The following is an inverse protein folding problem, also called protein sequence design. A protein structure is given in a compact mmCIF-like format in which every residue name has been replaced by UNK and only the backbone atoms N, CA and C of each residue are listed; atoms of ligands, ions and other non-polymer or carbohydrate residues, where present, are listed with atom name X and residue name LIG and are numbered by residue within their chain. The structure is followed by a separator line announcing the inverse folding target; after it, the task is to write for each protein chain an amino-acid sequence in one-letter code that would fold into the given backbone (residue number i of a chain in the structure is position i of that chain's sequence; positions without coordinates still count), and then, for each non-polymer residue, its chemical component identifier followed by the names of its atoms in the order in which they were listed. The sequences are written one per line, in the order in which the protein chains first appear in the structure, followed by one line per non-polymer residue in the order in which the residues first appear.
data_IF_756841517587
#
_entry.id   IF_756841517587
#
_cell.length_a   1.000
_cell.length_b   1.000
_cell.length_c   1.000
_cell.angle_alpha   90.00
_cell.angle_beta   90.00
_cell.angle_gamma   90.00
#
_symmetry.space_group_name_H-M   'P 1'
#
loop_
_entity.id
_entity.type
_entity.pdbx_description
1 polymer ?
#
# COMPACT_ATOMS: atom_id res chain seq x y z
N UNK A 1 12.27 8.89 -4.06
CA UNK A 1 13.92 8.71 -4.50
C UNK A 1 14.51 7.32 -2.86
N UNK A 2 13.56 7.50 -2.03
CA UNK A 2 13.49 6.77 -1.13
C UNK A 2 14.36 5.03 -1.24
N UNK A 3 13.44 4.52 -1.97
CA UNK A 3 13.37 3.34 -2.88
C UNK A 3 14.48 3.12 -4.60
N UNK A 4 15.44 4.25 -4.70
CA UNK A 4 16.09 4.28 -6.00
C UNK A 4 17.65 3.97 -5.00
N UNK A 5 17.75 2.27 -5.42
CA UNK A 5 19.90 1.99 -5.23
C UNK A 5 20.82 2.80 -5.84
N UNK A 6 22.04 2.60 -5.55
CA UNK A 6 22.94 3.19 -6.00
C UNK A 6 23.23 3.08 -7.32
N UNK A 7 22.78 1.54 -7.70
CA UNK A 7 22.88 1.38 -9.27
C UNK A 7 22.27 2.28 -10.36
N UNK A 8 20.69 2.42 -9.80
CA UNK A 8 19.93 2.89 -10.44
C UNK A 8 19.67 4.63 -10.44
N UNK A 9 20.55 4.88 -9.18
CA UNK A 9 21.01 6.30 -9.54
C UNK A 9 22.32 6.94 -10.25
N UNK A 10 23.41 5.96 -10.35
CA UNK A 10 24.16 5.92 -11.37
C UNK A 10 24.02 6.20 -12.64
N UNK A 11 23.20 4.41 -13.02
CA UNK A 11 22.64 4.54 -14.39
C UNK A 11 21.20 5.97 -14.58
N UNK A 12 20.92 7.06 -13.87
CA UNK A 12 20.04 8.02 -14.07
C UNK A 12 20.60 9.23 -14.34
N UNK A 13 22.31 8.90 -13.58
CA UNK A 13 23.13 10.37 -13.54
C UNK A 13 23.73 10.26 -15.15
N UNK A 14 23.72 8.95 -15.97
CA UNK A 14 24.81 9.17 -17.05
C UNK A 14 23.54 9.58 -18.12
N UNK A 15 22.21 9.09 -17.89
CA UNK A 15 20.99 9.62 -19.04
C UNK A 15 20.92 11.17 -18.69
N UNK A 16 20.51 11.24 -17.50
CA UNK A 16 20.34 13.07 -17.05
C UNK A 16 21.26 13.50 -16.47
N UNK A 17 21.59 14.93 -17.20
CA UNK A 17 22.62 15.85 -16.67
C UNK A 17 22.61 16.67 -15.54
N UNK A 18 20.88 17.04 -15.68
CA UNK A 18 20.20 17.47 -13.80
C UNK A 18 19.14 16.22 -13.69
N UNK A 19 19.26 16.43 -12.16
CA UNK A 19 18.86 15.86 -11.41
C UNK A 19 17.97 15.98 -9.76
N UNK A 20 16.01 15.98 -10.17
CA UNK A 20 15.89 16.60 -8.49
C UNK A 20 15.16 15.21 -7.84
N UNK A 21 15.64 14.93 -6.66
CA UNK A 21 15.14 13.77 -6.11
C UNK A 21 14.36 14.20 -4.78
N UNK A 22 13.18 13.69 -4.64
CA UNK A 22 12.27 14.17 -3.85
C UNK A 22 12.59 12.22 -3.06
N UNK A 23 12.74 12.22 -1.78
CA UNK A 23 12.82 11.66 -1.12
C UNK A 23 12.09 11.61 0.34
N UNK A 24 12.00 10.84 1.72
CA UNK A 24 11.70 10.72 2.76
C UNK A 24 12.85 9.75 3.33
N UNK A 25 13.75 10.63 4.32
CA UNK A 25 14.97 9.28 5.23
C UNK A 25 13.94 8.34 6.24
N UNK A 26 12.89 8.22 6.57
CA UNK A 26 12.30 7.82 7.55
C UNK A 26 11.77 6.35 7.07
N UNK A 27 11.31 6.85 5.36
CA UNK A 27 10.73 5.59 4.79
C UNK A 27 11.43 4.41 4.78
N UNK A 28 11.09 3.31 4.03
CA UNK A 28 11.87 2.33 3.67
C UNK A 28 12.89 2.52 2.67
N UNK A 29 14.19 1.73 2.60
CA UNK A 29 15.08 2.27 1.96
C UNK A 29 15.05 0.61 0.92
N UNK A 30 16.25 1.16 -0.68
CA UNK A 30 15.76 -0.07 -1.48
C UNK A 30 16.43 -1.77 -0.63
N UNK A 31 15.46 -2.85 -1.01
CA UNK A 31 15.72 -3.80 -0.65
C UNK A 31 17.04 -4.43 -0.66
N UNK A 32 17.99 -4.54 -0.01
CA UNK A 32 19.15 -5.13 0.38
C UNK A 32 20.24 -4.42 0.35
N UNK A 33 20.18 -2.47 0.45
CA UNK A 33 20.77 -1.68 0.76
C UNK A 33 21.18 -1.44 1.97
N UNK A 34 22.59 -1.81 2.42
CA UNK A 34 23.30 -1.78 3.32
C UNK A 34 23.74 -0.47 4.05
N UNK A 35 24.02 0.43 3.17
CA UNK A 35 24.34 1.76 2.96
C UNK A 35 23.40 3.18 3.46
N UNK A 36 23.64 4.43 3.40
CA UNK A 36 22.94 5.95 3.48
C UNK A 36 21.66 5.18 2.34
N UNK A 37 20.85 6.33 2.57
CA UNK A 37 20.01 6.32 0.68
C UNK A 37 20.64 7.30 -0.13
N UNK A 38 20.51 7.20 -1.17
CA UNK A 38 21.47 7.93 -2.05
C UNK A 38 20.99 9.59 -2.06
N UNK A 39 19.98 10.12 -1.48
CA UNK A 39 19.94 11.77 -1.37
C UNK A 39 20.55 11.63 0.14
N UNK A 40 21.02 11.25 0.96
CA UNK A 40 21.54 11.38 1.95
C UNK A 40 23.53 11.82 1.76
N UNK A 41 23.29 11.04 0.89
CA UNK A 41 24.76 11.34 0.12
C UNK A 41 25.07 12.40 -0.12
N UNK A 42 23.81 13.22 -0.69
CA UNK A 42 24.23 14.77 -1.28
C UNK A 42 24.54 15.76 -0.25
N UNK A 43 25.77 16.76 -1.19
CA UNK A 43 26.05 17.69 -0.35
C UNK A 43 25.10 18.62 0.12
N UNK A 44 25.17 19.07 1.46
CA UNK A 44 24.14 19.56 2.35
C UNK A 44 23.70 21.15 1.79
N UNK A 45 24.31 21.66 0.74
CA UNK A 45 23.78 22.80 -0.14
C UNK A 45 22.67 22.13 -0.99
N UNK A 46 23.17 21.02 -1.12
CA UNK A 46 22.21 20.40 -2.51
C UNK A 46 20.87 19.94 -1.67
N UNK A 47 20.76 19.74 -0.01
CA UNK A 47 19.79 18.86 0.41
C UNK A 47 18.70 20.52 1.15
N UNK A 48 17.37 19.83 0.62
CA UNK A 48 16.16 20.91 1.12
C UNK A 48 14.92 19.95 1.48
N UNK A 49 15.27 20.43 3.26
CA UNK A 49 14.05 19.54 3.41
C UNK A 49 12.70 20.64 3.61
N UNK A 50 11.49 19.99 2.86
CA UNK A 50 10.49 20.56 3.50
C UNK A 50 9.80 20.22 5.03
N UNK A 51 9.52 20.93 6.02
CA UNK A 51 8.97 20.44 6.94
C UNK A 51 7.08 20.63 7.33
N UNK A 52 6.54 21.36 6.49
CA UNK A 52 4.86 21.04 6.19
C UNK A 52 4.41 19.74 5.63
N UNK A 53 3.69 19.42 6.65
CA UNK A 53 2.70 17.70 6.45
C UNK A 53 1.80 18.45 5.78
N UNK A 54 1.16 17.48 5.01
CA UNK A 54 0.17 18.08 4.04
C UNK A 54 -1.13 17.09 4.19
N UNK A 55 -0.70 15.66 4.60
CA UNK A 55 -1.60 14.89 4.85
C UNK A 55 -2.46 14.34 5.76
N UNK A 56 -2.01 14.69 6.69
CA UNK A 56 -2.95 14.87 7.91
C UNK A 56 -2.94 16.05 8.60
N UNK A 57 -3.97 16.06 9.31
CA UNK A 57 -4.75 17.58 10.36
C UNK A 57 -2.83 18.07 11.23
N UNK A 58 -3.05 18.62 12.04
CA UNK A 58 -1.30 19.40 12.36
C UNK A 58 -1.93 18.54 14.11
N UNK A 59 -3.00 18.43 14.52
CA UNK A 59 -3.08 17.38 16.11
C UNK A 59 -3.98 16.20 15.00
N UNK A 60 -3.31 15.25 14.57
CA UNK A 60 -3.29 14.30 14.86
C UNK A 60 -2.63 13.53 14.86
N UNK A 61 -2.90 12.53 16.32
CA UNK A 61 -2.46 11.62 17.00
C UNK A 61 -1.18 10.65 16.03
N UNK A 62 -1.61 10.33 15.10
CA UNK A 62 -0.93 9.68 14.14
C UNK A 62 0.76 10.13 13.75
N UNK A 63 0.52 11.18 13.43
CA UNK A 63 1.92 12.39 13.31
C UNK A 63 2.64 12.18 14.54
N UNK A 64 2.32 11.89 15.95
CA UNK A 64 3.41 12.41 17.17
C UNK A 64 3.45 11.18 17.16
N UNK A 65 2.73 9.68 16.79
CA UNK A 65 3.51 8.61 16.92
C UNK A 65 4.46 8.49 15.67
N UNK A 66 4.46 8.62 14.13
CA UNK A 66 5.02 8.83 13.60
C UNK A 66 6.81 9.55 13.73
N UNK A 67 6.94 10.83 14.38
CA UNK A 67 7.27 12.00 15.03
C UNK A 67 8.73 10.98 16.02
N UNK A 68 7.59 10.24 17.13
CA UNK A 68 8.32 9.61 18.17
C UNK A 68 9.22 7.70 17.43
N UNK A 69 8.87 7.95 16.00
CA UNK A 69 9.89 6.86 15.55
C UNK A 69 11.15 7.06 15.43
N UNK A 70 11.56 8.28 15.18
CA UNK A 70 13.03 8.74 14.79
C UNK A 70 13.84 9.69 16.10
N UNK A 71 13.42 8.72 17.35
CA UNK A 71 13.95 9.07 18.38
C UNK A 71 15.42 7.42 18.11
N UNK A 72 16.24 7.44 18.21
CA UNK A 72 16.74 5.99 18.50
C UNK A 72 16.91 5.38 19.71
N UNK A 73 16.35 6.24 20.62
CA UNK A 73 16.47 5.41 21.48
C UNK A 73 15.02 4.32 22.01
N UNK A 74 14.35 5.17 21.38
CA UNK A 74 12.30 4.07 21.49
C UNK A 74 13.27 2.60 20.73
N UNK A 75 12.79 1.49 22.13
CA UNK A 75 12.12 0.28 21.52
C UNK A 75 11.16 0.32 20.99
N UNK A 76 10.64 -1.38 20.32
CA UNK A 76 9.46 -1.76 20.04
C UNK A 76 8.11 -1.49 21.02
N UNK A 77 8.77 -2.36 22.02
CA UNK A 77 7.81 -2.62 23.10
C UNK A 77 7.19 -1.05 23.69
N UNK A 78 8.32 -0.09 23.77
CA UNK A 78 8.10 1.19 24.56
C UNK A 78 6.93 2.02 23.83
N UNK A 79 6.97 2.21 21.77
CA UNK A 79 6.37 2.32 20.67
C UNK A 79 4.81 1.70 21.11
N UNK A 80 4.98 0.69 20.80
CA UNK A 80 3.41 0.04 21.30
C UNK A 80 2.54 0.75 22.53
N UNK A 81 3.25 0.50 23.39
CA UNK A 81 3.22 1.04 24.58
C UNK A 81 2.23 2.66 24.65
N UNK A 82 3.09 3.47 24.00
CA UNK A 82 2.80 4.23 23.01
C UNK A 82 1.24 4.45 22.69
N UNK A 83 1.23 3.58 21.21
CA UNK A 83 0.11 3.21 20.50
C UNK A 83 -0.89 3.49 21.52
N UNK A 84 -0.72 2.22 22.79
CA UNK A 84 -2.09 1.42 23.08
C UNK A 84 -2.19 3.05 24.17
N UNK A 85 -1.44 3.65 24.69
CA UNK A 85 -1.75 4.56 25.47
C UNK A 85 -3.10 5.91 24.39
N UNK A 86 -2.41 6.53 23.63
CA UNK A 86 -2.78 7.21 22.81
C UNK A 86 -4.46 6.95 22.50
N UNK A 87 -4.36 5.32 21.90
CA UNK A 87 -5.95 5.07 22.17
C UNK A 87 -6.55 5.09 22.87
N UNK A 88 -6.09 4.77 24.13
CA UNK A 88 -7.50 5.13 25.34
C UNK A 88 -8.02 7.11 25.25
N UNK A 89 -7.03 8.16 24.57
CA UNK A 89 -7.35 9.11 24.80
C UNK A 89 -8.11 10.00 23.48
N UNK A 90 -7.80 8.95 22.01
CA UNK A 90 -8.19 9.62 20.56
C UNK A 90 -8.30 7.85 20.12
N UNK A 91 -9.42 8.36 19.72
CA UNK A 91 -10.11 7.02 19.12
C UNK A 91 -9.95 7.51 17.55
N UNK A 92 -9.02 8.11 16.75
CA UNK A 92 -8.21 8.14 15.29
C UNK A 92 -6.91 7.21 15.21
N UNK A 93 -6.63 6.78 16.92
CA UNK A 93 -6.06 5.08 17.34
C UNK A 93 -6.50 4.45 18.29
N UNK A 94 -6.52 2.87 17.43
CA UNK A 94 -7.07 1.98 17.92
C UNK A 94 -6.50 0.71 18.10
N UNK A 95 -5.71 0.22 19.06
CA UNK A 95 -5.60 -0.62 19.94
C UNK A 95 -6.76 -1.95 19.74
N UNK A 96 -6.25 -2.57 18.68
CA UNK A 96 -7.39 -4.05 18.33
C UNK A 96 -6.52 -5.06 18.90
N UNK A 97 -7.34 -6.28 19.01
CA UNK A 97 -6.88 -7.87 19.28
C UNK A 97 -7.36 -8.74 17.79
N UNK A 98 -8.01 -8.19 17.18
CA UNK A 98 -8.38 -9.11 15.39
C UNK A 98 -8.32 -7.78 14.58
N UNK A 99 -8.16 -8.22 13.46
CA UNK A 99 -7.87 -7.73 12.11
C UNK A 99 -9.47 -7.75 11.51
N UNK A 100 -10.17 -6.39 11.05
CA UNK A 100 -11.49 -6.44 10.94
C UNK A 100 -11.41 -6.71 9.47
N UNK A 101 -12.46 -7.83 9.70
CA UNK A 101 -12.66 -8.76 8.07
C UNK A 101 -13.36 -7.88 7.34
N UNK A 102 -14.22 -6.95 8.08
CA UNK A 102 -15.19 -6.33 6.32
C UNK A 102 -14.59 -5.03 6.56
N UNK A 103 -13.46 -4.35 7.41
CA UNK A 103 -12.57 -3.55 6.58
C UNK A 103 -11.48 -3.95 5.62
N UNK A 104 -11.41 -4.98 5.41
CA UNK A 104 -10.56 -5.82 4.45
C UNK A 104 -10.64 -5.41 3.45
N UNK A 105 -12.21 -5.38 2.52
CA UNK A 105 -12.58 -5.31 1.80
C UNK A 105 -12.45 -3.91 0.99
N UNK A 106 -12.29 -2.93 1.72
CA UNK A 106 -12.11 -1.19 1.68
C UNK A 106 -10.66 -1.18 1.61
N UNK A 107 -10.01 -1.32 2.74
CA UNK A 107 -8.71 -1.00 2.90
C UNK A 107 -7.82 -2.22 3.26
N UNK A 108 -6.64 -2.23 2.70
CA UNK A 108 -5.57 -3.32 2.96
C UNK A 108 -5.28 -3.56 3.77
N UNK A 109 -5.25 -4.85 5.19
CA UNK A 109 -4.31 -4.88 5.88
C UNK A 109 -2.63 -4.39 5.02
N UNK A 110 -1.75 -3.55 6.32
CA UNK A 110 -0.01 -3.44 6.07
C UNK A 110 0.15 -4.93 6.73
N UNK A 111 0.90 -5.40 5.83
CA UNK A 111 1.67 -6.17 6.62
C UNK A 111 2.99 -6.11 5.97
N UNK A 112 4.43 -6.96 6.59
CA UNK A 112 5.64 -6.48 6.53
C UNK A 112 6.18 -7.81 5.23
N UNK A 113 5.73 -9.09 5.81
CA UNK A 113 6.43 -10.70 5.04
C UNK A 113 4.44 -10.86 4.18
N UNK A 114 5.11 -11.19 2.90
CA UNK A 114 4.31 -12.04 1.75
C UNK A 114 3.91 -13.34 2.16
N UNK A 115 4.43 -13.99 2.95
CA UNK A 115 3.31 -15.44 3.40
C UNK A 115 2.46 -14.97 4.29
N UNK A 116 2.53 -13.91 5.62
CA UNK A 116 1.73 -13.23 6.29
C UNK A 116 0.61 -12.68 5.10
N UNK A 117 0.59 -11.93 4.43
CA UNK A 117 0.03 -11.21 3.30
C UNK A 117 -1.20 -12.40 2.73
N UNK A 118 -0.18 -13.74 2.29
CA UNK A 118 -0.98 -14.52 1.34
C UNK A 118 -2.36 -15.51 2.52
N UNK A 119 -1.68 -15.54 3.50
CA UNK A 119 -2.88 -15.88 4.61
C UNK A 119 -3.93 -15.33 5.21
N UNK A 120 -3.33 -14.02 5.23
CA UNK A 120 -4.53 -13.16 5.57
C UNK A 120 -5.54 -13.03 4.46
N UNK A 121 -5.25 -13.27 3.33
CA UNK A 121 -6.39 -13.12 2.17
C UNK A 121 -7.11 -14.31 2.15
N UNK A 122 -6.64 -15.45 2.16
CA UNK A 122 -6.82 -16.88 2.20
C UNK A 122 -7.77 -16.86 3.31
N UNK A 123 -7.62 -16.02 4.32
CA UNK A 123 -8.41 -16.01 5.42
C UNK A 123 -9.84 -15.04 5.43
N UNK A 124 -9.34 -14.48 4.47
CA UNK A 124 -10.25 -13.07 4.31
C UNK A 124 -11.76 -13.90 2.79
N UNK A 125 -10.51 -14.62 2.66
CA UNK A 125 -11.41 -15.45 0.73
C UNK A 125 -12.41 -16.53 1.83
N UNK A 126 -11.69 -17.50 2.63
CA UNK A 126 -12.67 -18.64 3.32
C UNK A 126 -13.81 -17.85 4.25
N UNK A 127 -13.86 -16.83 5.28
CA UNK A 127 -14.75 -16.32 5.77
C UNK A 127 -15.75 -15.48 5.11
N UNK A 128 -15.18 -15.50 3.27
CA UNK A 128 -16.48 -14.94 3.13
C UNK A 128 -17.16 -15.89 1.75
N UNK A 129 -16.65 -16.95 1.85
CA UNK A 129 -16.88 -18.20 1.06
C UNK A 129 -16.76 -18.09 -0.49
N UNK A 130 -15.45 -17.43 -0.26
CA UNK A 130 -15.19 -17.48 -2.00
C UNK A 130 -14.32 -18.86 -2.48
N UNK A 131 -14.95 -18.89 -3.65
CA UNK A 131 -14.12 -19.78 -4.24
C UNK A 131 -12.80 -20.23 -4.39
N UNK A 132 -12.24 -21.39 -4.34
CA UNK A 132 -11.19 -21.40 -4.28
C UNK A 132 -10.08 -21.45 -5.10
N UNK A 133 -10.57 -21.28 -6.61
CA UNK A 133 -9.74 -20.95 -7.85
C UNK A 133 -10.27 -20.01 -8.75
N UNK A 134 -11.31 -19.14 -7.87
CA UNK A 134 -11.94 -18.12 -8.49
C UNK A 134 -12.15 -16.78 -7.76
N UNK A 135 -12.21 -15.60 -8.53
CA UNK A 135 -12.46 -15.00 -7.22
C UNK A 135 -13.98 -14.36 -7.62
N UNK A 136 -14.58 -14.44 -5.86
CA UNK A 136 -16.06 -13.83 -6.06
C UNK A 136 -16.19 -12.36 -6.36
N UNK A 137 -17.61 -11.96 -7.15
CA UNK A 137 -18.05 -10.47 -6.89
C UNK A 137 -17.89 -10.15 -5.17
N UNK A 138 -17.38 -8.61 -5.66
CA UNK A 138 -17.13 -7.82 -4.39
C UNK A 138 -15.92 -7.82 -3.53
N UNK A 139 -14.91 -8.96 -4.49
CA UNK A 139 -13.43 -8.77 -3.88
C UNK A 139 -12.72 -8.05 -4.25
N UNK A 140 -12.22 -7.07 -3.22
CA UNK A 140 -11.22 -6.20 -3.61
C UNK A 140 -9.81 -6.62 -4.35
N UNK A 141 -9.07 -5.90 -5.52
CA UNK A 141 -8.12 -5.95 -5.87
C UNK A 141 -7.28 -4.58 -5.97
N UNK A 142 -5.88 -4.67 -6.26
CA UNK A 142 -4.97 -3.43 -6.34
C UNK A 142 -4.39 -3.70 -7.99
N UNK A 143 -4.52 -2.48 -8.31
CA UNK A 143 -4.18 -2.71 -9.87
C UNK A 143 -2.23 -2.38 -9.97
N UNK A 144 -1.43 -3.81 -10.19
CA UNK A 144 0.20 -3.82 -9.77
C UNK A 144 0.75 -3.24 -11.46
N UNK A 145 -0.36 -3.01 -12.56
CA UNK A 145 -0.18 -2.23 -13.52
C UNK A 145 -0.75 -2.91 -14.97
N UNK A 146 -0.11 -2.21 -15.96
CA UNK A 146 -0.94 -2.47 -17.59
C UNK A 146 0.26 -2.44 -18.61
N UNK A 147 0.17 -3.91 -18.62
CA UNK A 147 1.05 -4.19 -20.02
C UNK A 147 0.29 -4.42 -21.32
N UNK A 148 0.23 -3.72 -21.98
CA UNK A 148 -0.47 -3.69 -23.47
C UNK A 148 0.37 -3.43 -24.39
N UNK A 149 0.82 -4.20 -25.56
CA UNK A 149 1.01 -3.77 -26.74
C UNK A 149 1.10 -2.38 -27.16
N UNK A 150 2.03 -2.03 -27.74
CA UNK A 150 2.25 -0.20 -28.66
C UNK A 150 0.77 -0.34 -29.11
N UNK A 151 0.90 -1.74 -30.16
CA UNK A 151 -0.75 -1.48 -31.22
C UNK A 151 -2.24 -1.25 -29.94
N UNK A 152 -1.99 -1.78 -28.68
CA UNK A 152 -3.15 -1.25 -28.20
C UNK A 152 -2.79 0.17 -26.58
N UNK A 153 -1.92 1.02 -27.48
CA UNK A 153 -1.51 1.81 -26.42
C UNK A 153 -3.25 2.91 -26.75
N UNK A 154 -4.06 2.99 -27.39
CA UNK A 154 -5.47 3.73 -27.15
C UNK A 154 -6.14 3.22 -25.94
N UNK A 155 -6.43 1.47 -26.07
CA UNK A 155 -6.87 1.26 -25.03
C UNK A 155 -6.22 1.24 -23.28
N UNK A 156 -4.90 1.10 -23.43
CA UNK A 156 -3.89 1.82 -22.13
C UNK A 156 -4.58 3.08 -21.67
N UNK A 157 -4.60 4.08 -22.23
CA UNK A 157 -4.92 5.27 -22.35
C UNK A 157 -5.72 5.51 -21.70
N UNK A 158 -7.17 4.88 -22.76
CA UNK A 158 -8.85 4.64 -21.96
C UNK A 158 -8.27 4.03 -20.68
N UNK A 159 -7.60 2.85 -20.69
CA UNK A 159 -8.22 2.43 -18.77
C UNK A 159 -7.17 3.61 -17.65
N UNK A 160 -6.22 4.17 -18.34
CA UNK A 160 -5.43 4.80 -17.68
C UNK A 160 -6.26 6.25 -17.23
N UNK A 161 -7.35 7.08 -18.50
CA UNK A 161 -7.83 8.11 -17.81
C UNK A 161 -9.36 7.87 -17.30
N UNK A 162 -9.51 6.32 -16.97
CA UNK A 162 -10.45 5.85 -15.89
C UNK A 162 -10.22 5.51 -15.03
N UNK A 163 -8.88 5.68 -14.81
CA UNK A 163 -8.46 5.73 -13.39
C UNK A 163 -7.74 4.91 -13.23
N UNK A 164 -7.71 3.42 -14.25
CA UNK A 164 -7.28 1.98 -13.80
C UNK A 164 -5.50 2.35 -13.93
N UNK A 165 -4.80 2.98 -13.02
CA UNK A 165 -3.21 3.15 -12.62
C UNK A 165 -2.81 2.58 -11.55
N UNK A 166 -1.50 2.00 -11.83
CA UNK A 166 -0.50 1.48 -10.95
C UNK A 166 -1.24 2.03 -9.35
N UNK A 167 -1.95 0.82 -8.48
CA UNK A 167 -2.01 1.12 -7.51
C UNK A 167 -3.48 1.43 -7.22
N UNK A 168 -4.05 1.43 -8.14
CA UNK A 168 -5.62 1.98 -8.16
C UNK A 168 -6.60 0.72 -7.75
N UNK A 169 -6.86 1.09 -6.51
CA UNK A 169 -8.13 -0.17 -5.90
C UNK A 169 -9.40 -0.21 -6.69
N UNK A 170 -10.06 -1.49 -6.57
CA UNK A 170 -10.77 -2.17 -7.86
C UNK A 170 -11.58 -3.07 -7.45
N UNK A 171 -13.08 -3.04 -7.22
CA UNK A 171 -13.83 -4.27 -6.93
C UNK A 171 -14.30 -4.94 -8.16
N UNK A 172 -13.70 -6.69 -7.75
CA UNK A 172 -14.13 -7.09 -8.94
C UNK A 172 -15.98 -7.89 -9.13
N UNK A 173 -16.19 -7.17 -10.51
CA UNK A 173 -17.94 -7.22 -10.46
C UNK A 173 -17.75 -8.59 -11.04
N UNK A 174 -17.22 -9.43 -11.74
CA UNK A 174 -17.26 -10.77 -12.07
C UNK A 174 -16.35 -10.96 -13.72
N UNK A 175 -16.55 -11.80 -14.39
CA UNK A 175 -15.82 -12.58 -15.87
C UNK A 175 -16.68 -10.87 -17.02
N UNK A 176 -15.66 -11.06 -18.09
CA UNK A 176 -16.58 -10.03 -18.78
C UNK A 176 -16.85 -10.90 -20.02
N UNK A 177 -17.21 -10.14 -21.33
CA UNK A 177 -18.17 -11.16 -21.85
C UNK A 177 -16.91 -11.77 -23.07
N UNK A 178 -15.64 -11.10 -23.14
CA UNK A 178 -14.73 -11.82 -23.53
C UNK A 178 -13.71 -12.76 -22.70
N UNK A 179 -13.49 -14.04 -22.82
CA UNK A 179 -12.78 -14.58 -21.84
C UNK A 179 -11.09 -13.87 -21.95
N UNK A 180 -10.86 -13.98 -20.54
CA UNK A 180 -9.94 -13.00 -20.21
C UNK A 180 -9.80 -12.29 -19.51
N UNK A 181 -11.30 -11.40 -19.31
CA UNK A 181 -11.18 -10.18 -19.41
C UNK A 181 -12.44 -10.09 -17.99
N UNK A 182 -12.32 -8.77 -17.49
CA UNK A 182 -13.09 -8.69 -15.97
C UNK A 182 -13.49 -7.20 -16.06
N UNK A 183 -14.72 -7.68 -15.88
CA UNK A 183 -15.48 -6.25 -15.35
C UNK A 183 -14.72 -5.74 -14.19
N UNK A 184 -14.47 -4.38 -13.42
CA UNK A 184 -14.25 -4.04 -12.69
C UNK A 184 -14.84 -2.53 -12.24
N UNK A 185 -14.44 -2.39 -10.98
CA UNK A 185 -15.15 -1.22 -10.77
C UNK A 185 -13.99 -0.52 -9.79
N UNK A 186 -13.37 1.12 -10.65
CA UNK A 186 -11.90 1.45 -10.06
C UNK A 186 -12.92 2.12 -8.71
N UNK A 187 -12.30 2.20 -7.45
CA UNK A 187 -12.84 2.79 -6.55
C UNK A 187 -12.54 5.05 -7.36
N UNK A 188 -13.25 5.37 -6.85
CA UNK A 188 -13.05 6.99 -6.78
C UNK A 188 -13.26 8.00 -8.28
N UNK A 189 -12.83 6.63 -9.26
CA UNK A 189 -13.15 7.51 -10.63
C UNK A 189 -14.80 8.25 -11.04
N UNK A 190 -14.67 8.79 -12.00
CA UNK A 190 -16.15 9.43 -12.46
C UNK A 190 -17.00 8.33 -13.37
N UNK A 191 -15.97 7.65 -14.17
CA UNK A 191 -16.34 6.32 -14.91
C UNK A 191 -16.33 5.26 -14.32
N UNK A 192 -16.46 4.59 -13.62
CA UNK A 192 -15.67 3.24 -12.63
C UNK A 192 -15.65 1.84 -13.29
N UNK A 193 -16.73 1.71 -13.90
CA UNK A 193 -16.84 0.60 -14.49
C UNK A 193 -16.29 0.63 -15.89
N UNK A 194 -14.79 -0.52 -15.49
CA UNK A 194 -13.88 -0.65 -16.99
C UNK A 194 -14.31 -2.27 -16.99
N UNK A 195 -14.05 -2.95 -18.08
CA UNK A 195 -13.50 -3.86 -18.62
C UNK A 195 -12.32 -4.48 -19.60
N UNK A 196 -11.53 -4.95 -18.61
CA UNK A 196 -10.14 -5.13 -19.37
C UNK A 196 -9.53 -6.35 -19.01
N UNK A 197 -8.85 -7.03 -20.15
CA UNK A 197 -8.17 -7.84 -20.37
C UNK A 197 -7.02 -8.38 -18.98
N UNK A 198 -7.41 -9.06 -17.93
CA UNK A 198 -6.81 -9.46 -16.41
C UNK A 198 -6.27 -10.51 -16.08
N UNK A 199 -4.74 -10.34 -15.59
CA UNK A 199 -4.17 -11.41 -14.85
C UNK A 199 -4.52 -10.93 -13.41
N UNK A 200 -5.79 -11.99 -12.25
CA UNK A 200 -5.91 -11.82 -11.22
C UNK A 200 -4.97 -13.24 -10.81
N UNK A 201 -3.86 -13.30 -10.04
CA UNK A 201 -3.22 -14.48 -9.08
C UNK A 201 -4.05 -14.43 -8.02
N UNK A 202 -4.58 -15.47 -7.79
CA UNK A 202 -4.85 -16.37 -6.62
C UNK A 202 -3.79 -17.26 -5.65
N UNK A 203 -3.04 -16.20 -5.04
CA UNK A 203 -2.17 -17.12 -4.59
C UNK A 203 -2.28 -17.65 -3.50
N UNK A 204 -1.81 -19.24 -3.18
CA UNK A 204 -1.75 -19.88 -2.41
C UNK A 204 -0.66 -20.13 -1.07
N UNK A 205 -1.13 -20.53 0.20
CA UNK A 205 0.17 -20.48 1.25
C UNK A 205 1.28 -21.78 0.56
N UNK A 206 2.23 -21.49 0.58
CA UNK A 206 3.57 -22.55 0.40
C UNK A 206 3.85 -22.51 -1.00
N UNK A 207 2.88 -22.20 -1.54
CA UNK A 207 3.61 -22.68 -3.39
C UNK A 207 4.07 -21.78 -4.00
N UNK A 208 5.05 -21.94 -4.76
CA UNK A 208 5.94 -20.97 -5.66
C UNK A 208 5.09 -20.54 -6.39
N UNK A 209 5.51 -19.11 -6.58
CA UNK A 209 4.69 -18.05 -7.38
C UNK A 209 5.10 -18.68 -9.45
N UNK A 210 3.91 -18.62 -9.60
CA UNK A 210 3.87 -19.39 -10.95
C UNK A 210 4.40 -18.56 -12.02
N UNK A 211 5.30 -18.53 -12.63
CA UNK A 211 5.96 -17.91 -13.70
C UNK A 211 4.74 -17.85 -14.90
N UNK A 212 4.88 -16.30 -15.01
CA UNK A 212 3.77 -15.77 -16.01
C UNK A 212 4.46 -15.48 -17.22
N UNK A 213 4.48 -16.51 -18.16
CA UNK A 213 5.47 -15.56 -19.41
C UNK A 213 5.29 -14.07 -19.90
N UNK A 214 6.32 -13.36 -20.46
CA UNK A 214 5.72 -11.95 -20.58
C UNK A 214 4.83 -12.05 -22.08
N UNK A 215 4.90 -12.53 -22.56
CA UNK A 215 3.55 -13.12 -23.88
C UNK A 215 2.08 -12.73 -23.30
N UNK A 216 2.13 -14.07 -21.86
CA UNK A 216 1.04 -13.98 -21.36
C UNK A 216 0.31 -12.93 -20.05
N UNK A 217 1.31 -11.78 -20.00
CA UNK A 217 1.09 -10.62 -19.25
C UNK A 217 0.53 -9.51 -19.76
N UNK A 218 -0.18 -9.96 -20.92
CA UNK A 218 -1.04 -8.71 -22.30
C UNK A 218 -1.88 -8.45 -21.09
N UNK A 219 -2.16 -7.39 -20.61
CA UNK A 219 -3.31 -6.73 -19.90
C UNK A 219 -2.91 -5.90 -18.36
N UNK A 220 -3.99 -6.03 -17.45
CA UNK A 220 -3.74 -5.26 -16.24
C UNK A 220 -3.61 -6.44 -15.80
N UNK A 221 -2.97 -6.01 -14.28
CA UNK A 221 -1.92 -7.70 -13.45
C UNK A 221 -2.63 -7.17 -12.37
N UNK A 222 -2.81 -7.66 -11.48
CA UNK A 222 -4.15 -7.30 -10.18
C UNK A 222 -3.35 -8.49 -8.82
N UNK A 223 -3.22 -7.47 -7.78
CA UNK A 223 -3.01 -8.51 -6.84
C UNK A 223 -4.19 -8.49 -6.10
N UNK A 224 -4.69 -9.49 -4.77
CA UNK A 224 -5.60 -9.19 -4.09
C UNK A 224 -5.33 -8.05 -3.30
N UNK A 225 -6.67 -7.28 -2.87
CA UNK A 225 -6.67 -6.38 -2.08
C UNK A 225 -6.98 -6.25 -0.52
N UNK A 226 -7.59 -7.46 -0.23
CA UNK A 226 -7.64 -7.61 1.46
C UNK A 226 -6.13 -7.71 2.56
N UNK A 227 -5.04 -7.66 1.56
CA UNK A 227 -3.81 -7.54 2.28
C UNK A 227 -2.68 -6.99 1.14
N UNK A 228 -2.29 -6.03 2.33
CA UNK A 228 -0.48 -5.66 1.21
C UNK A 228 0.25 -5.68 1.71
N UNK A 229 1.55 -5.60 1.37
CA UNK A 229 2.69 -5.07 1.88
C UNK A 229 2.88 -4.14 2.47
N UNK A 230 3.88 -3.97 3.44
CA UNK A 230 4.16 -2.20 3.22
C UNK A 230 4.99 -1.66 2.71
N UNK A 231 6.04 -2.47 1.94
CA UNK A 231 6.47 -1.77 0.78
C UNK A 231 5.44 -1.30 -0.47
N UNK A 232 4.72 -2.40 -0.95
CA UNK A 232 3.47 -1.69 -1.81
C UNK A 232 2.48 -0.89 -1.57
N UNK A 233 2.40 -0.75 -0.36
CA UNK A 233 1.46 0.44 0.43
C UNK A 233 2.34 1.87 -0.24
N UNK A 234 3.60 2.15 -0.17
CA UNK A 234 4.28 3.04 -0.43
C UNK A 234 3.90 3.80 -1.31
N UNK A 235 3.34 5.10 -1.21
CA UNK A 235 2.78 6.44 -2.42
C UNK A 235 1.34 5.96 -2.24
N UNK A 236 0.55 5.13 -1.43
CA UNK A 236 -0.80 4.96 -1.34
C UNK A 236 -1.36 5.58 -0.07
N UNK A 237 -2.74 5.79 -0.04
CA UNK A 237 -3.24 6.27 1.64
C UNK A 237 -4.66 5.40 1.25
N UNK A 238 -4.93 5.49 2.99
CA UNK A 238 -6.66 5.14 3.20
C UNK A 238 -6.95 6.20 4.31
N UNK A 239 -8.40 6.61 4.24
CA UNK A 239 -8.97 7.02 5.75
C UNK A 239 -8.40 6.29 7.27
N UNK A 240 -9.26 5.04 6.67
CA UNK A 240 -8.93 4.24 7.69
C UNK A 240 -7.77 2.63 7.52
N UNK A 241 -6.60 2.68 8.39
CA UNK A 241 -5.38 1.59 7.76
C UNK A 241 -5.23 0.44 8.86
N UNK A 242 -5.31 -0.56 8.85
CA UNK A 242 -4.82 -1.74 9.83
C UNK A 242 -4.01 -2.18 9.72
N UNK A 243 -2.79 -2.18 10.84
CA UNK A 243 -1.72 -2.09 10.84
C UNK A 243 -1.36 -3.72 11.53
N UNK A 244 -0.67 -4.71 10.78
CA UNK A 244 -0.41 -5.65 11.34
C UNK A 244 0.67 -6.36 12.16
N UNK A 245 0.39 -6.04 13.72
CA UNK A 245 2.02 -5.50 15.15
C UNK A 245 3.24 -6.71 14.54
N UNK A 246 2.32 -8.16 14.74
CA UNK A 246 2.90 -8.92 15.10
C UNK A 246 4.45 -9.34 13.44
N UNK A 247 3.80 -8.67 12.49
CA UNK A 247 4.81 -8.53 11.17
C UNK A 247 5.86 -7.97 11.62
N UNK A 248 5.47 -6.72 12.94
CA UNK A 248 6.11 -5.16 12.62
C UNK A 248 7.25 -5.93 13.79
N UNK A 249 6.52 -6.32 14.95
CA UNK A 249 7.53 -7.38 15.90
C UNK A 249 8.56 -8.54 15.44
N UNK A 250 8.04 -9.22 14.70
CA UNK A 250 9.27 -9.79 14.31
C UNK A 250 10.24 -8.97 13.56
N UNK A 251 10.15 -8.48 12.97
CA UNK A 251 11.50 -7.75 12.40
C UNK A 251 12.23 -6.59 13.52
N UNK A 252 11.59 -6.09 14.29
CA UNK A 252 12.06 -5.62 15.52
C UNK A 252 13.09 -7.27 16.35
N UNK A 253 12.45 -8.00 16.66
CA UNK A 253 12.87 -9.32 17.05
C UNK A 253 14.64 -9.89 16.38
N UNK A 254 14.13 -9.40 15.09
CA UNK A 254 15.10 -10.06 14.10
C UNK A 254 16.34 -8.76 14.18
N UNK A 255 16.39 -7.66 15.04
CA UNK A 255 17.49 -6.73 15.01
C UNK A 255 18.04 -6.29 13.57
N UNK A 256 17.10 -6.39 12.30
CA UNK A 256 17.85 -6.54 10.91
C UNK A 256 17.90 -4.52 11.11
N UNK A 257 18.78 -4.48 10.62
CA UNK A 257 19.34 -3.14 10.10
C UNK A 257 19.46 -2.47 8.60
N UNK A 258 18.32 -1.10 8.27
CA UNK A 258 18.33 -0.78 6.92
C UNK A 258 18.65 0.51 6.75
N UNK A 259 19.56 0.99 5.84
CA UNK A 259 19.98 2.38 5.73
C UNK A 259 20.33 2.83 6.81
N UNK A 260 21.05 2.71 8.31
CA UNK A 260 21.56 3.02 9.54
C UNK A 260 20.39 2.96 10.63
N UNK A 261 18.95 2.53 10.39
CA UNK A 261 17.81 2.44 10.84
C UNK A 261 17.52 1.11 11.53
N UNK A 262 16.66 0.50 12.16
CA UNK A 262 16.15 -0.38 12.57
C UNK A 262 14.92 -0.46 11.21
N UNK A 263 15.10 -1.67 11.04
CA UNK A 263 13.97 -2.07 9.94
C UNK A 263 12.72 -1.71 10.23
N UNK A 264 11.80 -2.51 11.75
CA UNK A 264 11.15 -2.23 12.70
C UNK A 264 10.30 -0.70 12.52
N UNK A 265 11.68 0.21 12.75
CA UNK A 265 11.21 1.56 13.03
C UNK A 265 10.11 2.09 11.22
N UNK A 266 11.34 1.79 10.16
CA UNK A 266 10.88 1.88 9.06
C UNK A 266 9.60 1.86 8.59
N UNK A 267 9.50 0.48 8.71
CA UNK A 267 8.09 -0.11 8.55
C UNK A 267 6.79 0.45 9.33
N UNK A 268 7.21 0.49 10.83
CA UNK A 268 5.88 1.38 11.96
C UNK A 268 5.98 2.40 11.15
N UNK A 269 7.05 3.35 10.79
CA UNK A 269 6.92 5.00 9.89
C UNK A 269 5.83 4.68 8.66
N UNK A 270 6.75 3.86 7.97
CA UNK A 270 5.53 3.67 7.08
C UNK A 270 3.85 3.40 7.08
N UNK A 271 4.26 2.48 7.19
CA UNK A 271 2.87 1.61 7.56
C UNK A 271 1.54 2.81 8.82
N UNK A 272 1.84 3.12 9.61
CA UNK A 272 0.94 4.46 10.41
C UNK A 272 0.51 5.32 9.55
N UNK A 273 1.87 6.05 8.77
CA UNK A 273 1.70 7.57 7.76
C UNK A 273 0.96 7.03 6.60
N UNK A 274 0.45 5.82 6.35
CA UNK A 274 -0.93 5.32 5.45
C UNK A 274 -2.33 5.48 5.79
N UNK A 275 -2.23 5.81 7.22
CA UNK A 275 -3.34 6.37 7.20
C UNK A 275 -4.18 8.02 7.75
N UNK A 276 -5.21 8.02 7.22
CA UNK A 276 -5.46 9.52 6.82
C UNK A 276 -6.17 10.12 7.96
N UNK A 277 -6.93 9.31 8.73
CA UNK A 277 -7.93 9.47 9.78
C UNK A 277 -7.60 9.05 10.90
N UNK A 278 -7.50 7.45 10.41
CA UNK A 278 -7.55 6.40 11.60
C UNK A 278 -6.61 5.33 11.42
N UNK A 279 -5.70 5.00 12.32
CA UNK A 279 -4.78 3.80 12.78
C UNK A 279 -5.31 2.80 13.59
N UNK A 280 -5.30 1.41 12.88
CA UNK A 280 -5.85 0.15 13.96
C UNK A 280 -4.47 -0.43 13.76
N UNK A 281 -4.23 -0.53 15.04
CA UNK A 281 -2.95 -1.68 15.29
C UNK A 281 -3.52 -2.72 15.76
N UNK A 282 -2.96 -3.83 15.20
CA UNK A 282 -3.70 -5.03 15.21
C UNK A 282 -2.60 -5.88 16.19
N UNK A 283 -2.73 -6.82 17.38
CA UNK A 283 -1.59 -7.06 17.90
C UNK A 283 -2.04 -8.51 18.07
N UNK A 284 -2.99 -9.23 17.34
CA UNK A 284 -2.93 -10.76 17.07
C UNK A 284 -3.78 -11.24 15.74
N UNK A 285 -3.23 -12.52 15.87
CA UNK A 285 -3.01 -13.12 14.04
C UNK A 285 -4.30 -13.78 14.28
N UNK A 286 -5.64 -12.97 14.41
CA UNK A 286 -7.01 -13.22 14.49
C UNK A 286 -8.23 -12.64 13.81
N UNK A 287 -8.79 -13.20 13.01
CA UNK A 287 -10.00 -12.21 12.59
C UNK A 287 -11.02 -11.77 13.00
N UNK A 288 -11.71 -10.67 12.99
CA UNK A 288 -12.96 -10.26 13.39
C UNK A 288 -14.07 -11.85 12.78
N UNK A 289 -14.99 -12.01 12.83
CA UNK A 289 -16.46 -12.34 11.74
C UNK A 289 -17.03 -11.44 10.88
N UNK A 290 -17.38 -11.54 9.65
CA UNK A 290 -17.58 -10.80 8.74
C UNK A 290 -19.23 -10.30 9.54
N UNK A 291 -19.45 -9.44 9.35
CA UNK A 291 -21.11 -9.01 9.64
C UNK A 291 -21.97 -9.13 8.60
N UNK A 292 -21.75 -9.31 7.16
CA UNK A 292 -22.02 -10.01 6.03
C UNK A 292 -21.66 -10.67 4.94
N UNK A 293 -21.96 -11.18 3.51
CA UNK A 293 -21.18 -11.52 2.42
C UNK A 293 -21.06 -9.97 1.65
N UNK A 294 -19.71 -10.07 0.96
CA UNK A 294 -19.88 -9.08 0.34
C UNK A 294 -20.46 -8.29 -0.59
N UNK A 295 -20.77 -7.33 -0.35
CA UNK A 295 -21.47 -6.60 -1.23
C UNK A 295 -21.21 -5.26 -1.81
N UNK A 296 -21.23 -5.30 -3.20
CA UNK A 296 -20.71 -4.57 -4.21
C UNK A 296 -21.38 -2.93 -4.20
N UNK A 297 -22.43 -2.83 -3.79
CA UNK A 297 -22.99 -1.63 -3.41
C UNK A 297 -22.48 -1.13 -2.01
N UNK A 298 -22.37 -1.54 -0.73
CA UNK A 298 -21.64 -1.25 -0.26
C UNK A 298 -20.29 -0.92 -0.18
N UNK A 299 -19.49 -1.11 -0.85
CA UNK A 299 -18.33 -1.16 -1.33
C UNK A 299 -17.81 0.10 -2.03
N UNK A 300 -18.91 0.09 -3.34
CA UNK A 300 -19.04 1.64 -3.89
C UNK A 300 -19.17 2.87 -3.72
N UNK A 301 -20.08 2.34 -2.54
CA UNK A 301 -20.56 3.76 -1.49
C UNK A 301 -19.40 4.08 -0.48
N UNK A 302 -18.41 3.79 -0.59
CA UNK A 302 -17.12 4.23 0.57
C UNK A 302 -16.29 5.06 0.00
N UNK A 303 -15.79 5.79 0.59
CA UNK A 303 -14.73 7.30 -0.03
C UNK A 303 -13.44 6.15 -0.57
N UNK A 304 -13.01 7.14 -2.32
CA UNK A 304 -12.13 5.81 -2.38
C UNK A 304 -10.82 6.35 -1.59
N UNK A 305 -9.97 5.79 -1.18
CA UNK A 305 -8.52 6.15 -0.84
C UNK A 305 -8.08 6.62 -1.69
N UNK A 306 -7.94 8.83 -1.08
CA UNK A 306 -7.85 9.26 -2.58
C UNK A 306 -6.06 9.12 -2.59
N UNK A 307 -5.99 9.13 -4.10
CA UNK A 307 -4.82 9.25 -5.19
C UNK A 307 -5.10 10.36 -5.27
N UNK A 308 -5.17 11.66 -4.20
CA UNK A 308 -5.23 13.10 -4.98
C UNK A 308 -3.76 13.56 -5.55
N UNK A 309 -3.83 13.46 -6.31
CA UNK A 309 -2.76 14.41 -7.54
C UNK A 309 -3.80 15.53 -7.14
N UNK A 310 -3.85 16.59 -6.22
CA UNK A 310 -4.25 17.98 -6.23
C UNK A 310 -3.26 18.68 -7.12
N UNK A 311 -2.78 18.01 -8.56
CA UNK A 311 -2.13 19.82 -9.42
C UNK A 311 -3.16 20.67 -8.96
N UNK A 312 -3.31 21.67 -7.97
CA UNK A 312 -3.00 22.89 -7.82
C UNK A 312 -2.93 23.64 -9.01
N UNK A 313 -3.62 24.33 -9.58
CA UNK A 313 -3.58 25.17 -10.63
C UNK A 313 -2.28 26.18 -9.79
N UNK A 314 -1.39 26.72 -10.26
CA UNK A 314 -0.40 27.74 -10.56
C UNK A 314 -0.60 28.89 -10.21
N UNK A 315 -1.04 29.22 -9.14
CA UNK A 315 -1.12 31.03 -9.43
C UNK A 315 0.06 31.40 -10.12
N UNK A 316 0.24 32.31 -11.36
CA UNK A 316 1.37 33.14 -12.11
C UNK A 316 2.02 34.17 -10.91
N UNK A 317 3.26 33.26 -11.23
CA UNK A 317 4.50 34.21 -10.45
C UNK A 317 4.94 35.66 -11.38
N UNK A 318 4.18 36.81 -10.57
CA UNK A 318 4.89 38.09 -10.32
C UNK A 318 5.85 38.47 -9.80
#
# INVERSE_FOLDING_TARGET
ASMLDDRQFEDLKEIFPNLVLFGDPAQLAPVNQSGSMVFETLPEPRQLVLHRVHRQEADNPILDLAHALADPALGFDDFERMIEETAKRDERVVWEQRVEVDLMARSPVLVWRNATRIRLINAFRMVHGAPEDALAEGEPLICDGIELPMKHRKNRLDLEARGLIKGAQVIYLGPGRKPGFSRLHVMGAEDPQVSAASIVKIEKPDEEEPFIPYAARMGATFLHGAAVTIHKAQGSQWDTTQVFAPDIYAAARMGRVEAGQPLWKRLAYVAITRAQERLIWVVRNRLSKPTGPLRVDDLKAAPAAALTLEMQEEAPLL
#
